data_IF_280363683535
#
_entry.id   IF_280363683535
#
_cell.length_a   1.000
_cell.length_b   1.000
_cell.length_c   1.000
_cell.angle_alpha   90.00
_cell.angle_beta   90.00
_cell.angle_gamma   90.00
#
_symmetry.space_group_name_H-M   'P 1'
#
loop_
_entity.id
_entity.type
_entity.pdbx_description
1 polymer ?
#
# COMPACT_ATOMS: atom_id res chain seq x y z
N UNK A 1 -8.73 -8.39 -12.73
CA UNK A 1 -7.73 -9.22 -11.69
C UNK A 1 -7.93 -8.63 -10.18
N UNK A 2 -8.04 -7.08 -9.83
CA UNK A 2 -8.15 -7.11 -8.25
C UNK A 2 -10.23 -6.88 -8.54
N UNK A 3 -10.47 -6.50 -8.96
CA UNK A 3 -11.98 -6.41 -9.01
C UNK A 3 -12.75 -7.05 -8.78
N UNK A 4 -12.47 -8.56 -9.57
CA UNK A 4 -12.69 -9.77 -9.07
C UNK A 4 -12.88 -10.03 -7.56
N UNK A 5 -11.76 -9.82 -6.42
CA UNK A 5 -11.14 -9.99 -5.57
C UNK A 5 -12.37 -9.08 -4.52
N UNK A 6 -12.56 -8.21 -5.15
CA UNK A 6 -13.34 -7.35 -4.20
C UNK A 6 -14.70 -7.43 -4.42
N UNK A 7 -15.25 -8.37 -5.14
CA UNK A 7 -16.28 -8.55 -6.30
C UNK A 7 -17.36 -7.48 -6.70
N UNK A 8 -16.29 -7.01 -7.57
CA UNK A 8 -16.73 -5.74 -8.21
C UNK A 8 -16.75 -4.48 -7.44
N UNK A 9 -16.13 -4.05 -6.14
CA UNK A 9 -16.40 -3.03 -5.66
C UNK A 9 -15.16 -2.17 -5.90
N UNK A 10 -14.91 -1.11 -6.30
CA UNK A 10 -14.00 0.11 -6.11
C UNK A 10 -12.78 0.00 -4.89
N UNK A 11 -13.70 0.07 -3.49
CA UNK A 11 -13.52 0.00 -2.40
C UNK A 11 -14.28 -0.74 -1.25
N UNK A 12 -13.44 -1.09 -0.50
CA UNK A 12 -14.56 -1.60 1.14
C UNK A 12 -14.76 -0.46 2.04
N UNK A 13 -14.11 0.25 2.11
CA UNK A 13 -13.94 1.03 3.25
C UNK A 13 -15.69 2.26 3.71
N UNK A 14 -15.37 2.37 4.69
CA UNK A 14 -17.06 3.02 5.01
C UNK A 14 -16.41 4.42 4.87
N UNK A 15 -16.86 5.18 3.79
CA UNK A 15 -16.44 6.65 3.39
C UNK A 15 -17.74 6.96 3.62
N UNK A 16 -19.04 6.77 3.73
CA UNK A 16 -20.58 7.30 3.81
C UNK A 16 -20.93 7.33 1.74
N UNK A 17 -21.70 8.31 1.99
CA UNK A 17 -22.22 8.76 0.65
C UNK A 17 -21.94 10.20 -0.28
N UNK A 18 -21.16 10.54 0.77
CA UNK A 18 -20.95 11.89 0.17
C UNK A 18 -19.55 12.41 0.74
N UNK A 19 -18.56 11.83 0.03
CA UNK A 19 -17.01 12.26 0.92
C UNK A 19 -16.84 13.42 -0.20
N UNK A 20 -15.76 14.43 0.21
CA UNK A 20 -15.62 15.70 -0.71
C UNK A 20 -14.48 15.76 -0.81
N UNK A 21 -13.16 14.96 -0.53
CA UNK A 21 -11.79 15.11 -0.73
C UNK A 21 -11.68 12.98 -0.58
N UNK A 22 -11.05 12.60 -2.52
CA UNK A 22 -10.36 11.50 -2.46
C UNK A 22 -9.23 12.01 -2.94
N UNK A 23 -8.21 10.61 -2.74
CA UNK A 23 -6.72 10.74 -2.95
C UNK A 23 -6.60 9.26 -3.70
N UNK A 24 -5.82 8.95 -5.25
CA UNK A 24 -5.86 7.82 -5.69
C UNK A 24 -4.50 8.71 -5.74
N UNK A 25 -2.99 7.44 -5.18
CA UNK A 25 -1.80 7.16 -4.74
C UNK A 25 -1.13 6.09 -5.61
N UNK A 26 0.02 6.12 -6.54
CA UNK A 26 0.11 5.10 -7.88
C UNK A 26 -1.31 5.06 -8.73
N UNK A 27 -1.29 6.05 -9.10
CA UNK A 27 -2.45 5.62 -10.50
C UNK A 27 -2.51 5.10 -11.38
N UNK A 28 -1.55 4.89 -12.19
CA UNK A 28 -1.42 4.02 -12.83
C UNK A 28 -1.95 4.09 -14.29
N UNK A 29 -2.69 2.87 -14.86
CA UNK A 29 -3.78 2.99 -15.85
C UNK A 29 -4.82 3.71 -15.26
N UNK A 30 -5.17 5.06 -14.41
CA UNK A 30 -5.90 5.84 -14.07
C UNK A 30 -7.46 5.63 -13.84
N UNK A 31 -7.78 4.46 -14.63
CA UNK A 31 -8.98 4.04 -14.56
C UNK A 31 -10.30 3.64 -13.29
N UNK A 32 -9.71 4.01 -12.29
CA UNK A 32 -9.36 4.07 -10.75
C UNK A 32 -10.43 5.22 -10.44
N UNK A 33 -9.27 6.14 -10.41
CA UNK A 33 -9.56 7.17 -10.16
C UNK A 33 -10.99 7.95 -10.95
N UNK A 34 -11.13 7.69 -12.59
CA UNK A 34 -12.10 7.95 -13.07
C UNK A 34 -13.37 7.60 -12.84
N UNK A 35 -13.40 6.32 -12.41
CA UNK A 35 -14.78 5.32 -12.25
C UNK A 35 -14.96 6.01 -10.62
N UNK A 36 -14.71 6.57 -9.77
CA UNK A 36 -14.85 6.77 -8.61
C UNK A 36 -15.21 8.44 -8.76
N UNK A 37 -14.57 9.24 -9.80
CA UNK A 37 -14.98 10.58 -10.29
C UNK A 37 -16.38 10.32 -11.09
N UNK A 38 -17.15 9.22 -11.63
CA UNK A 38 -18.32 9.24 -12.24
C UNK A 38 -19.69 8.72 -11.04
N UNK A 39 -18.70 7.52 -10.06
CA UNK A 39 -19.67 7.93 -8.99
C UNK A 39 -19.95 8.54 -8.10
N UNK A 40 -18.66 9.46 -7.37
CA UNK A 40 -19.12 10.89 -6.95
C UNK A 40 -18.84 12.16 -7.80
N UNK A 41 -20.11 12.49 -7.63
CA UNK A 41 -19.31 13.64 -9.07
C UNK A 41 -19.54 14.96 -8.26
N UNK A 42 -20.12 14.88 -6.85
CA UNK A 42 -19.57 16.29 -6.01
C UNK A 42 -18.00 16.20 -5.43
N UNK A 43 -17.49 14.71 -5.38
CA UNK A 43 -16.20 14.81 -5.17
C UNK A 43 -15.05 15.15 -5.87
N UNK A 44 -14.32 15.95 -4.89
CA UNK A 44 -12.76 16.25 -5.94
C UNK A 44 -11.72 14.93 -5.52
N UNK A 45 -11.26 14.57 -6.57
CA UNK A 45 -10.69 13.36 -6.64
C UNK A 45 -9.25 13.70 -7.53
N UNK A 46 -8.35 13.29 -7.12
CA UNK A 46 -6.79 13.55 -7.54
C UNK A 46 -5.99 11.98 -7.30
N UNK A 47 -5.93 12.02 -8.95
CA UNK A 47 -5.20 10.85 -9.18
C UNK A 47 -3.47 11.38 -8.78
N UNK A 48 -2.71 10.66 -7.99
CA UNK A 48 -1.07 11.23 -8.15
C UNK A 48 -0.02 9.62 -8.72
N UNK A 49 0.61 9.91 -9.25
CA UNK A 49 1.66 9.16 -10.12
C UNK A 49 2.84 10.21 -10.41
N UNK A 50 3.86 9.30 -10.50
CA UNK A 50 5.37 9.76 -10.97
C UNK A 50 5.32 9.99 -12.38
N UNK A 51 4.12 9.55 -13.15
CA UNK A 51 4.28 8.75 -14.60
C UNK A 51 3.11 9.99 -14.79
N UNK A 52 3.27 10.68 -16.32
CA UNK A 52 2.82 11.61 -17.12
C UNK A 52 1.64 10.81 -17.88
N UNK A 53 1.21 9.77 -17.12
CA UNK A 53 -0.06 8.58 -18.12
C UNK A 53 -1.10 9.27 -18.04
N UNK A 54 -1.83 10.00 -18.12
CA UNK A 54 -2.88 11.09 -18.17
C UNK A 54 -3.66 10.56 -19.61
N UNK A 55 -5.05 9.77 -19.68
CA UNK A 55 -6.22 9.63 -20.25
C UNK A 55 -6.59 11.06 -20.80
N UNK A 56 -6.94 11.46 -22.19
CA UNK A 56 -6.88 12.65 -22.87
C UNK A 56 -8.66 13.01 -22.36
N UNK A 57 -9.58 12.11 -21.72
CA UNK A 57 -10.93 12.02 -21.35
C UNK A 57 -10.83 12.09 -20.16
N UNK A 58 -11.07 12.58 -19.08
CA UNK A 58 -11.46 12.16 -17.49
C UNK A 58 -12.54 13.29 -16.90
N UNK A 59 -13.27 12.93 -16.10
CA UNK A 59 -14.84 13.35 -15.21
C UNK A 59 -14.02 14.78 -15.11
N UNK A 60 -15.27 16.07 -14.84
CA UNK A 60 -14.43 16.95 -14.34
C UNK A 60 -14.07 17.56 -12.83
N UNK A 61 -14.73 16.96 -12.07
CA UNK A 61 -14.24 16.47 -10.82
C UNK A 61 -12.60 15.55 -10.81
N UNK A 62 -12.30 15.19 -11.89
CA UNK A 62 -10.79 14.00 -11.16
C UNK A 62 -9.56 15.18 -11.92
N UNK A 63 -8.66 14.78 -11.11
CA UNK A 63 -7.77 15.81 -11.74
C UNK A 63 -6.38 14.84 -11.15
N UNK A 64 -4.97 15.07 -11.74
CA UNK A 64 -4.01 14.37 -12.21
C UNK A 64 -2.60 15.22 -11.65
N UNK A 65 -2.10 14.91 -10.73
CA UNK A 65 -0.67 16.03 -10.11
C UNK A 65 0.44 14.78 -10.86
N UNK A 66 1.63 15.13 -10.98
CA UNK A 66 2.66 14.35 -11.03
C UNK A 66 3.41 15.12 -9.41
N UNK A 67 3.88 14.23 -8.99
CA UNK A 67 4.33 14.30 -7.45
C UNK A 67 4.71 12.67 -7.02
N UNK A 68 5.52 13.15 -5.87
CA UNK A 68 6.61 12.01 -5.24
C UNK A 68 5.96 11.92 -4.47
N UNK A 69 5.04 10.78 -3.67
CA UNK A 69 3.97 10.66 -2.60
C UNK A 69 4.98 10.38 -1.27
N UNK A 70 6.57 10.33 -1.18
CA UNK A 70 7.02 10.19 -0.04
C UNK A 70 7.95 11.57 0.40
N UNK A 71 7.66 12.64 -0.97
CA UNK A 71 7.95 14.17 -0.31
C UNK A 71 6.89 14.57 0.34
N UNK A 72 6.85 16.13 0.64
CA UNK A 72 6.35 16.84 1.03
C UNK A 72 4.91 17.02 0.55
N UNK A 73 3.48 16.93 0.94
CA UNK A 73 2.75 16.34 0.06
C UNK A 73 2.13 17.92 -0.82
N UNK A 74 2.52 18.20 -2.26
CA UNK A 74 2.34 19.17 -2.95
C UNK A 74 -0.12 19.57 -2.68
N UNK A 75 -0.20 18.49 -3.10
CA UNK A 75 -1.32 17.77 -2.93
C UNK A 75 -2.43 18.62 -1.52
N UNK A 76 -1.42 18.94 -0.45
CA UNK A 76 -2.07 19.25 0.85
C UNK A 76 -2.88 18.08 1.29
N UNK A 77 -3.54 18.67 2.32
CA UNK A 77 -3.90 17.34 3.85
C UNK A 77 -5.84 17.93 3.79
N UNK A 78 -6.33 16.78 4.21
CA UNK A 78 -7.91 17.23 4.86
C UNK A 78 -8.55 15.82 3.69
N UNK A 79 -7.81 14.70 3.40
CA UNK A 79 -8.71 14.14 2.65
C UNK A 79 -9.18 13.37 3.00
N UNK A 80 -10.82 12.82 2.80
CA UNK A 80 -11.78 12.24 3.02
C UNK A 80 -11.40 10.37 3.27
N UNK A 81 -10.76 10.41 1.67
CA UNK A 81 -10.48 8.71 1.51
C UNK A 81 -8.98 8.64 0.74
N UNK A 82 -8.37 7.89 1.27
CA UNK A 82 -6.90 7.38 0.22
C UNK A 82 -6.50 6.27 -0.08
N UNK A 83 -7.03 6.34 -1.09
CA UNK A 83 -7.00 4.61 -2.08
C UNK A 83 -5.43 4.55 -2.38
N UNK A 84 -4.57 3.54 -2.69
CA UNK A 84 -3.56 2.70 -2.49
C UNK A 84 -3.56 1.33 -3.29
N UNK A 85 -3.32 1.19 -4.57
CA UNK A 85 -3.56 0.01 -5.16
C UNK A 85 -2.00 -0.54 -5.54
N UNK A 86 -1.69 -1.49 -5.37
CA UNK A 86 -0.26 -2.13 -5.67
C UNK A 86 0.76 -1.66 -6.16
N UNK A 87 1.17 -0.55 -4.81
CA UNK A 87 2.12 0.21 -4.50
C UNK A 87 3.42 -0.77 -4.44
N UNK A 88 3.85 -2.12 -5.10
CA UNK A 88 4.49 -3.35 -4.80
C UNK A 88 6.04 -3.20 -4.16
N UNK A 89 6.74 -1.91 -4.93
CA UNK A 89 8.44 -1.97 -4.76
C UNK A 89 8.88 -0.47 -4.88
N UNK A 90 8.05 0.35 -4.49
CA UNK A 90 9.00 1.52 -4.45
C UNK A 90 8.11 3.02 -3.44
N UNK A 91 7.94 2.44 -2.35
CA UNK A 91 7.22 3.42 -1.27
C UNK A 91 8.52 3.34 -0.09
N UNK A 92 9.75 3.47 -0.38
CA UNK A 92 11.09 3.83 0.31
C UNK A 92 11.06 5.55 1.00
N UNK A 93 10.81 5.57 1.49
CA UNK A 93 10.90 7.14 1.92
C UNK A 93 12.82 7.28 1.82
N UNK A 94 13.34 8.04 1.34
CA UNK A 94 14.60 8.06 0.71
C UNK A 94 15.52 9.16 1.43
N UNK A 95 14.28 10.01 2.35
CA UNK A 95 14.77 11.33 2.97
C UNK A 95 15.32 11.21 4.18
N UNK A 96 15.27 9.94 4.95
CA UNK A 96 16.00 10.10 6.10
C UNK A 96 17.22 9.53 5.95
N UNK A 97 18.70 9.79 6.32
CA UNK A 97 19.98 9.19 6.30
C UNK A 97 20.08 8.16 7.45
N UNK A 98 19.09 7.13 7.24
CA UNK A 98 19.24 5.86 7.55
C UNK A 98 20.33 5.00 6.45
N UNK A 99 21.40 5.22 6.68
CA UNK A 99 22.40 3.96 6.00
C UNK A 99 21.82 2.71 4.50
N UNK A 100 21.74 3.61 3.56
CA UNK A 100 22.20 2.30 2.40
C UNK A 100 21.84 0.75 3.05
N UNK A 101 20.90 0.05 2.56
CA UNK A 101 21.01 -1.24 2.32
C UNK A 101 20.19 -1.22 1.17
N UNK A 102 20.80 -2.48 0.09
CA UNK A 102 19.94 -2.50 -1.43
C UNK A 102 18.64 -3.24 -0.86
N UNK A 103 17.68 -3.67 -0.21
CA UNK A 103 16.31 -4.18 0.10
C UNK A 103 15.26 -3.64 1.02
N UNK A 104 15.42 -2.29 1.48
CA UNK A 104 14.79 -1.35 2.36
C UNK A 104 12.98 -1.21 1.65
N UNK A 105 12.33 -2.32 1.45
CA UNK A 105 10.97 -2.29 0.95
C UNK A 105 10.44 -3.28 2.66
N UNK A 106 11.22 -3.52 3.54
CA UNK A 106 11.03 -4.46 4.50
C UNK A 106 10.41 -4.17 5.62
N UNK A 107 8.87 -4.47 5.89
CA UNK A 107 8.43 -4.55 6.92
C UNK A 107 7.85 -2.46 7.45
N UNK A 108 7.95 -1.94 6.54
CA UNK A 108 7.36 -0.51 6.39
C UNK A 108 5.92 -0.31 7.41
N UNK A 109 5.23 -1.15 7.27
CA UNK A 109 3.58 -1.23 7.20
C UNK A 109 3.71 -1.63 8.96
N UNK A 110 4.92 -2.32 9.18
CA UNK A 110 4.50 -2.79 10.88
C UNK A 110 4.90 -1.50 11.57
N UNK A 111 6.36 -0.95 10.98
CA UNK A 111 6.31 0.17 12.10
C UNK A 111 5.45 1.31 11.86
N UNK A 112 5.03 1.58 10.81
CA UNK A 112 4.08 2.65 10.84
C UNK A 112 2.65 2.69 11.28
N UNK A 113 1.65 1.42 12.05
CA UNK A 113 1.10 0.83 12.65
C UNK A 113 1.51 1.45 13.68
N UNK A 114 3.01 1.26 14.66
CA UNK A 114 2.73 1.55 15.90
C UNK A 114 2.83 3.58 16.35
N UNK A 115 3.06 4.19 14.90
CA UNK A 115 2.74 5.59 14.70
C UNK A 115 1.60 6.30 14.70
N UNK A 116 0.94 5.50 13.79
CA UNK A 116 -0.29 6.14 13.37
C UNK A 116 -1.62 5.05 14.40
N UNK A 117 -2.13 5.39 14.99
CA UNK A 117 -3.71 4.88 15.39
C UNK A 117 -4.44 3.92 14.61
N UNK A 118 -4.63 5.12 13.11
CA UNK A 118 -5.90 4.67 12.04
C UNK A 118 -5.44 3.70 11.29
N UNK A 119 -4.02 3.43 11.38
CA UNK A 119 -3.63 2.07 10.92
C UNK A 119 -3.44 0.35 11.63
N UNK A 120 -4.91 -0.08 10.89
CA UNK A 120 -5.47 -0.94 11.42
C UNK A 120 -5.04 -2.41 11.07
N UNK A 121 -4.13 -1.82 10.23
CA UNK A 121 -3.55 -3.73 9.58
C UNK A 121 -2.25 -3.48 8.53
N UNK A 122 -1.51 -4.47 8.57
CA UNK A 122 -0.11 -4.62 7.48
C UNK A 122 -0.36 -5.54 7.11
N UNK A 123 0.44 -5.28 5.68
CA UNK A 123 0.74 -6.70 5.02
C UNK A 123 2.72 -6.54 4.82
N UNK A 124 3.74 -7.64 4.61
CA UNK A 124 4.76 -7.99 4.41
C UNK A 124 4.79 -8.46 3.47
N UNK A 125 5.43 -8.16 2.13
CA UNK A 125 5.60 -9.06 0.77
C UNK A 125 6.74 -9.41 0.73
N UNK A 126 7.87 -10.25 1.09
CA UNK A 126 8.62 -11.10 0.67
C UNK A 126 10.68 -10.61 1.60
N UNK A 127 9.92 -9.55 2.65
CA UNK A 127 10.98 -9.15 3.23
C UNK A 127 11.07 -9.67 4.57
N UNK A 128 12.69 -9.23 5.22
CA UNK A 128 12.82 -9.41 6.88
C UNK A 128 12.22 -7.80 7.60
N UNK A 129 12.43 -8.33 8.60
CA UNK A 129 12.11 -6.93 9.76
C UNK A 129 13.32 -6.32 10.08
N UNK A 130 13.44 -5.01 10.51
CA UNK A 130 14.42 -4.23 11.00
C UNK A 130 13.75 -4.02 12.56
N UNK A 131 13.95 -3.41 13.71
CA UNK A 131 13.76 -2.78 14.49
C UNK A 131 13.29 -1.25 13.92
N UNK A 132 12.07 -0.55 15.17
CA UNK A 132 11.47 -1.67 16.04
C UNK A 132 10.70 -2.62 16.01
N UNK A 133 9.96 -2.96 14.30
CA UNK A 133 8.88 -4.26 14.24
C UNK A 133 9.38 -5.46 14.10
N UNK A 134 10.42 -5.93 14.13
CA UNK A 134 11.20 -7.00 15.03
C UNK A 134 11.31 -7.26 16.37
N UNK A 135 11.62 -6.79 16.92
CA UNK A 135 11.62 -6.56 18.65
C UNK A 135 10.07 -6.26 18.87
N UNK A 136 9.05 -5.68 18.28
CA UNK A 136 7.93 -5.40 19.01
C UNK A 136 6.89 -6.43 18.44
N UNK A 137 7.13 -7.13 17.16
CA UNK A 137 5.84 -7.42 16.89
C UNK A 137 4.86 -6.71 16.57
N UNK A 138 4.01 -7.44 15.45
CA UNK A 138 2.55 -6.97 15.27
C UNK A 138 1.90 -6.77 16.27
N UNK A 139 1.06 -5.73 16.80
CA UNK A 139 0.44 -5.64 17.76
C UNK A 139 -1.55 -5.32 17.22
N UNK A 140 -1.59 -5.07 16.12
CA UNK A 140 -2.45 -5.31 15.12
C UNK A 140 -3.02 -6.32 13.66
N UNK A 141 -3.82 -6.83 13.41
CA UNK A 141 -3.86 -7.11 11.71
C UNK A 141 -2.89 -6.93 11.18
N UNK A 142 -2.41 -8.17 11.15
CA UNK A 142 -0.77 -8.54 10.24
C UNK A 142 -0.38 -9.82 9.67
N UNK A 143 -0.35 -9.27 8.09
CA UNK A 143 -0.50 -10.64 7.30
C UNK A 143 1.17 -10.38 6.35
N UNK A 144 1.88 -11.49 6.45
CA UNK A 144 3.08 -12.14 5.85
C UNK A 144 2.99 -13.10 4.62
N UNK A 145 3.30 -12.64 3.70
CA UNK A 145 3.90 -13.12 2.63
C UNK A 145 5.34 -13.51 2.59
N UNK A 146 5.54 -14.92 2.38
CA UNK A 146 6.81 -15.21 2.62
C UNK A 146 7.36 -15.81 1.30
N UNK A 147 8.47 -16.07 0.70
CA UNK A 147 8.63 -17.57 -0.18
C UNK A 147 8.81 -18.50 0.66
N UNK A 148 8.90 -19.61 -0.20
CA UNK A 148 9.48 -20.74 0.28
C UNK A 148 10.76 -20.86 1.55
N UNK A 149 10.65 -21.21 2.41
CA UNK A 149 11.63 -21.49 3.07
C UNK A 149 12.49 -19.83 3.82
N UNK A 150 11.42 -19.00 3.64
CA UNK A 150 11.76 -17.47 4.31
C UNK A 150 11.88 -17.51 5.62
N UNK A 151 11.81 -18.73 6.83
CA UNK A 151 12.09 -18.49 8.04
C UNK A 151 13.51 -18.93 8.51
N UNK A 152 13.70 -19.52 7.20
CA UNK A 152 15.12 -20.58 7.39
C UNK A 152 16.52 -19.40 6.83
N UNK A 153 15.76 -18.66 5.60
CA UNK A 153 17.16 -17.43 5.36
C UNK A 153 16.59 -16.40 6.66
N UNK A 154 15.71 -15.74 7.05
CA UNK A 154 15.83 -14.96 7.97
C UNK A 154 14.71 -15.22 9.19
N UNK A 155 16.02 -14.88 10.15
CA UNK A 155 15.19 -15.73 11.31
C UNK A 155 14.32 -14.00 11.83
N UNK A 156 14.39 -13.04 11.28
CA UNK A 156 13.74 -12.19 11.87
C UNK A 156 12.17 -12.54 11.54
N UNK A 157 11.98 -13.18 10.92
CA UNK A 157 10.48 -13.57 10.77
C UNK A 157 9.72 -14.38 12.08
N UNK A 158 10.60 -15.27 12.73
CA UNK A 158 10.44 -16.19 14.02
C UNK A 158 10.11 -15.03 15.10
N UNK A 159 11.13 -14.02 14.83
CA UNK A 159 11.46 -13.00 16.06
C UNK A 159 9.81 -11.90 16.19
N UNK A 160 9.41 -11.52 14.85
CA UNK A 160 8.28 -11.08 14.97
C UNK A 160 6.98 -11.95 14.77
N UNK A 161 6.76 -13.26 14.81
CA UNK A 161 5.71 -14.11 15.42
C UNK A 161 5.72 -14.07 16.38
N UNK A 162 6.80 -14.53 17.11
CA UNK A 162 6.73 -14.62 18.73
C UNK A 162 6.44 -13.38 19.44
N UNK A 163 6.95 -11.80 19.03
CA UNK A 163 6.82 -10.76 19.62
C UNK A 163 5.08 -10.05 18.91
N UNK A 164 4.48 -10.95 18.69
CA UNK A 164 3.11 -9.87 17.86
C UNK A 164 2.18 -10.54 19.11
N UNK A 165 1.29 -9.65 18.93
CA UNK A 165 0.21 -9.57 19.82
C UNK A 165 -1.28 -9.67 19.39
N UNK A 166 -1.12 -9.46 18.15
CA UNK A 166 -2.34 -8.84 16.96
C UNK A 166 -2.87 -10.29 16.62
N UNK A 167 -3.95 -10.03 15.96
CA UNK A 167 -4.27 -10.90 14.54
C UNK A 167 -3.19 -11.02 13.32
N UNK A 168 -2.43 -12.03 13.57
CA UNK A 168 -1.34 -12.37 13.02
C UNK A 168 -1.43 -13.55 11.77
N UNK A 169 -1.14 -13.34 10.87
CA UNK A 169 -1.01 -14.71 9.66
C UNK A 169 0.12 -14.93 8.70
N UNK A 170 0.55 -15.74 8.30
CA UNK A 170 1.81 -16.02 7.30
C UNK A 170 1.26 -17.38 6.46
N UNK A 171 1.70 -17.05 5.25
CA UNK A 171 1.53 -17.24 3.86
C UNK A 171 2.53 -17.84 3.43
N UNK A 172 2.81 -19.13 3.05
CA UNK A 172 3.95 -19.63 1.84
C UNK A 172 3.07 -18.95 0.48
N UNK A 173 3.52 -18.53 -0.43
CA UNK A 173 3.64 -18.32 -1.68
C UNK A 173 4.65 -19.49 -2.30
N UNK A 174 3.48 -20.83 -2.99
CA UNK A 174 4.47 -21.78 -3.45
C UNK A 174 4.96 -21.95 -4.39
N UNK A 175 5.99 -22.59 -4.95
CA UNK A 175 7.01 -21.98 -5.84
C UNK A 175 5.81 -22.11 -7.34
N UNK A 176 5.69 -20.72 -7.94
CA UNK A 176 5.43 -20.55 -9.09
C UNK A 176 6.14 -20.89 -10.03
N UNK A 177 5.81 -22.17 -10.98
CA UNK A 177 6.81 -22.30 -12.21
C UNK A 177 6.48 -21.11 -12.82
N UNK A 178 7.98 -20.48 -13.19
CA UNK A 178 8.11 -19.48 -14.79
C UNK A 178 6.87 -19.86 -15.50
N UNK A 179 5.81 -18.94 -15.34
CA UNK A 179 4.91 -19.10 -16.62
C UNK A 179 5.62 -18.44 -18.04
N UNK A 180 6.83 -19.41 -18.46
CA UNK A 180 7.84 -18.75 -19.73
C UNK A 180 7.75 -19.82 -20.08
N UNK A 181 7.83 -20.55 -21.02
CA UNK A 181 8.45 -21.77 -21.84
C UNK A 181 7.04 -22.50 -22.88
N UNK A 182 7.06 -21.75 -24.38
CA UNK A 182 6.08 -22.39 -25.14
C UNK A 182 5.21 -21.27 -25.79
#
# INVERSE_FOLDING_TARGET
>A
MMLEITNGQLFLAPIGENPSKIINIGTGTEIWAIEMGDRFPSAEILGLDLSPIQPLWVPTNVRFMIDDVEDEWASGSGWDFAHLRALQTRLISTKSPCSATPSAGRASAATVMFSDPRVLGGLNMDGGFISPAEDRGADRAFLNLGQPDHRIKDPTWVNVADASRGPYAELDVAKLRPVHGA
#
